data_IF_236528565255
#
_entry.id   IF_236528565255
#
_cell.length_a   1.000
_cell.length_b   1.000
_cell.length_c   1.000
_cell.angle_alpha   90.00
_cell.angle_beta   90.00
_cell.angle_gamma   90.00
#
_symmetry.space_group_name_H-M   'P 1'
#
loop_
_entity.id
_entity.type
_entity.pdbx_description
1 polymer ?
#
# COMPACT_ATOMS: atom_id res chain seq x y z
N UNK A 1 6.47 -3.21 28.96
CA UNK A 1 6.77 -3.39 26.98
C UNK A 1 6.52 -4.39 26.48
N UNK A 2 5.66 -5.06 25.84
CA UNK A 2 5.35 -6.21 25.57
C UNK A 2 6.24 -6.13 24.48
N UNK A 3 7.18 -7.11 23.81
CA UNK A 3 8.17 -7.56 23.19
C UNK A 3 7.10 -8.27 22.33
N UNK A 4 7.25 -7.46 21.06
CA UNK A 4 6.71 -8.44 19.87
C UNK A 4 7.20 -10.21 19.45
N UNK A 5 5.96 -11.08 19.74
CA UNK A 5 6.06 -12.20 19.44
C UNK A 5 7.02 -12.48 18.00
N UNK A 6 7.65 -13.75 17.94
CA UNK A 6 8.39 -14.04 16.94
C UNK A 6 7.86 -14.33 15.44
N UNK A 7 6.16 -14.60 16.20
CA UNK A 7 5.46 -15.23 14.62
C UNK A 7 4.66 -13.72 13.62
N UNK A 8 4.41 -12.48 15.00
CA UNK A 8 4.27 -11.16 14.77
C UNK A 8 5.40 -10.57 13.80
N UNK A 9 6.59 -10.58 14.41
CA UNK A 9 7.77 -10.06 13.29
C UNK A 9 8.31 -11.04 12.16
N UNK A 10 7.89 -11.87 11.84
CA UNK A 10 7.88 -12.64 10.63
C UNK A 10 6.60 -12.11 9.74
N UNK A 11 5.09 -11.96 10.12
CA UNK A 11 4.67 -11.36 9.63
C UNK A 11 4.57 -10.02 9.05
N UNK A 12 5.04 -8.88 9.91
CA UNK A 12 4.96 -7.76 9.56
C UNK A 12 6.42 -7.76 8.68
N UNK A 13 7.48 -8.50 8.76
CA UNK A 13 8.71 -8.15 7.83
C UNK A 13 7.95 -8.78 6.31
N UNK A 14 7.29 -9.72 6.46
CA UNK A 14 6.31 -9.76 5.24
C UNK A 14 5.85 -9.43 4.50
N UNK A 15 4.73 -8.15 5.06
CA UNK A 15 3.84 -7.06 4.58
C UNK A 15 5.41 -5.70 4.42
N UNK A 16 6.42 -5.69 4.94
CA UNK A 16 7.29 -4.91 5.01
C UNK A 16 7.97 -4.42 3.41
N UNK A 17 8.65 -6.28 3.36
CA UNK A 17 9.78 -6.05 2.58
C UNK A 17 9.05 -5.67 1.15
N UNK A 18 7.98 -6.09 0.21
CA UNK A 18 7.65 -5.48 -0.77
C UNK A 18 7.54 -4.12 -0.90
N UNK A 19 7.09 -3.51 0.02
CA UNK A 19 7.07 -1.71 -0.11
C UNK A 19 8.37 -1.35 0.04
N UNK A 20 9.34 -1.83 0.93
CA UNK A 20 10.58 -1.59 0.86
C UNK A 20 11.16 -1.27 -0.48
N UNK A 21 11.19 -2.50 -0.90
CA UNK A 21 12.18 -3.24 -2.22
C UNK A 21 11.06 -2.09 -3.17
N UNK A 22 10.20 -2.00 -3.76
CA UNK A 22 9.30 -1.46 -4.66
C UNK A 22 9.75 -0.03 -4.02
N UNK A 23 9.71 0.85 -3.21
CA UNK A 23 9.52 1.89 -2.43
C UNK A 23 11.23 2.64 -2.99
N UNK A 24 12.10 1.87 -2.67
CA UNK A 24 13.53 2.10 -2.93
C UNK A 24 13.67 2.13 -4.29
N UNK A 25 13.41 1.16 -5.42
CA UNK A 25 13.41 1.26 -6.37
C UNK A 25 13.02 2.46 -7.30
N UNK A 26 11.59 2.92 -6.96
CA UNK A 26 10.93 4.34 -7.42
C UNK A 26 11.53 5.32 -7.53
N UNK A 27 12.44 5.19 -5.68
CA UNK A 27 13.08 6.62 -5.10
C UNK A 27 14.33 6.91 -6.45
N UNK A 28 15.00 5.94 -6.55
CA UNK A 28 15.86 5.79 -7.48
C UNK A 28 15.69 5.94 -8.94
N UNK A 29 14.35 5.58 -9.44
CA UNK A 29 14.22 5.80 -10.77
C UNK A 29 13.69 7.42 -10.79
N UNK A 30 12.91 7.94 -9.64
CA UNK A 30 12.68 9.38 -9.81
C UNK A 30 14.22 10.21 -9.67
N UNK A 31 14.14 11.29 -11.05
CA UNK A 31 15.13 12.10 -11.15
C UNK A 31 14.80 12.94 -9.83
N UNK A 32 14.93 12.94 -8.55
CA UNK A 32 14.90 13.78 -7.25
C UNK A 32 13.27 13.94 -7.08
N UNK A 33 12.48 13.17 -7.78
CA UNK A 33 10.88 13.42 -6.79
C UNK A 33 11.47 11.56 -5.44
N UNK A 34 11.47 12.62 -4.52
CA UNK A 34 10.96 11.89 -3.22
C UNK A 34 9.85 11.31 -3.36
N UNK A 35 9.80 9.39 -3.04
CA UNK A 35 8.69 9.08 -2.34
C UNK A 35 8.33 9.98 -0.99
N UNK A 36 7.39 10.94 -0.99
CA UNK A 36 6.97 11.60 -0.08
C UNK A 36 6.02 10.57 0.47
N UNK A 37 5.46 10.69 1.94
CA UNK A 37 4.61 9.77 3.10
C UNK A 37 5.69 8.59 3.55
N UNK A 38 4.49 7.98 3.78
CA UNK A 38 4.91 6.70 4.42
C UNK A 38 5.59 5.72 4.39
N UNK A 39 5.55 5.58 2.87
CA UNK A 39 6.37 4.75 2.18
C UNK A 39 8.17 5.05 2.17
N UNK A 40 8.10 6.34 2.20
CA UNK A 40 9.36 7.25 1.48
C UNK A 40 10.22 6.84 3.52
N UNK A 41 9.24 6.93 4.14
CA UNK A 41 9.40 7.07 5.84
C UNK A 41 10.02 5.64 6.08
N UNK A 42 9.11 4.80 5.63
CA UNK A 42 9.47 3.38 5.65
C UNK A 42 10.65 2.70 5.45
N UNK A 43 11.23 3.00 3.90
CA UNK A 43 12.06 3.02 3.40
C UNK A 43 13.35 3.68 3.97
N UNK A 44 13.17 4.91 4.18
CA UNK A 44 14.27 5.62 4.78
C UNK A 44 14.56 4.77 6.24
N UNK A 45 13.86 4.71 7.04
CA UNK A 45 13.65 4.09 8.21
C UNK A 45 14.28 2.55 8.23
N UNK A 46 13.95 1.97 7.15
CA UNK A 46 14.78 0.40 6.90
C UNK A 46 16.65 0.63 6.68
N UNK A 47 16.78 1.84 5.94
CA UNK A 47 17.80 2.14 5.05
C UNK A 47 18.82 2.61 6.21
N UNK A 48 18.61 3.45 7.37
CA UNK A 48 19.00 3.66 8.29
C UNK A 48 19.53 2.66 9.38
N UNK A 49 18.47 1.63 9.22
CA UNK A 49 18.57 1.08 10.18
C UNK A 49 19.77 -0.41 10.00
N UNK A 50 19.96 -0.61 8.65
CA UNK A 50 20.52 -1.19 7.86
C UNK A 50 22.35 -0.69 7.82
N UNK A 51 22.48 0.65 8.24
CA UNK A 51 23.84 1.48 7.53
C UNK A 51 24.78 0.99 9.05
N UNK A 52 25.71 0.35 8.29
CA UNK A 52 27.07 -0.06 9.02
C UNK A 52 26.97 -1.97 9.35
N UNK A 53 25.95 -2.06 8.66
CA UNK A 53 25.51 -3.91 8.69
C UNK A 53 25.75 -4.18 7.21
N UNK A 54 27.01 -4.67 6.70
CA UNK A 54 27.68 -4.29 5.15
C UNK A 54 26.19 -5.90 4.40
N UNK A 55 25.77 -7.07 5.13
CA UNK A 55 24.94 -7.83 4.63
C UNK A 55 23.73 -7.52 4.75
N UNK A 56 22.72 -6.20 5.70
CA UNK A 56 22.21 -5.92 5.64
C UNK A 56 21.62 -4.88 4.39
N UNK A 57 22.80 -4.15 4.23
CA UNK A 57 23.07 -2.96 3.31
C UNK A 57 22.97 -4.05 1.73
N UNK A 58 23.87 -4.95 1.53
CA UNK A 58 23.81 -5.50 0.27
C UNK A 58 22.54 -6.07 0.00
N UNK A 59 21.92 -6.66 0.77
CA UNK A 59 20.59 -7.44 0.75
C UNK A 59 19.36 -6.55 0.17
N UNK A 60 19.56 -5.40 0.82
CA UNK A 60 18.53 -4.43 0.27
C UNK A 60 18.86 -3.83 -1.19
N UNK A 61 20.32 -3.73 -1.54
CA UNK A 61 20.52 -3.31 -2.64
C UNK A 61 20.10 -4.09 -3.72
N UNK A 62 20.14 -5.72 -3.35
CA UNK A 62 19.62 -6.21 -4.26
C UNK A 62 18.20 -6.70 -4.53
N UNK A 63 17.32 -6.27 -3.18
CA UNK A 63 15.97 -6.21 -3.28
C UNK A 63 15.53 -5.43 -4.20
N UNK A 64 16.44 -3.98 -4.01
CA UNK A 64 16.01 -3.04 -4.67
C UNK A 64 16.45 -3.17 -6.39
N UNK A 65 17.27 -3.89 -6.46
CA UNK A 65 17.92 -4.15 -8.38
C UNK A 65 16.83 -4.96 -8.87
N UNK A 66 16.23 -5.90 -8.14
CA UNK A 66 14.80 -6.46 -8.99
C UNK A 66 13.69 -6.59 -7.91
N UNK A 67 12.72 -5.73 -7.62
CA UNK A 67 11.78 -5.72 -6.60
C UNK A 67 10.78 -6.61 -6.52
N UNK A 68 10.67 -7.28 -7.44
CA UNK A 68 9.66 -8.60 -7.70
C UNK A 68 9.85 -9.85 -8.01
N UNK A 69 11.26 -9.76 -7.30
CA UNK A 69 12.17 -10.91 -6.98
C UNK A 69 11.72 -11.56 -5.94
N UNK A 70 10.96 -12.95 -5.60
CA UNK A 70 10.71 -13.58 -4.29
C UNK A 70 11.86 -13.94 -3.79
N UNK A 71 13.27 -14.21 -3.92
CA UNK A 71 13.88 -14.15 -3.74
C UNK A 71 15.09 -13.41 -3.18
N UNK A 72 14.86 -12.37 -3.37
CA UNK A 72 15.44 -11.19 -2.76
C UNK A 72 14.62 -10.75 -1.94
N UNK A 73 13.25 -10.43 -2.38
CA UNK A 73 12.42 -10.11 -1.01
C UNK A 73 11.69 -11.27 0.17
N UNK A 74 12.31 -12.13 0.07
CA UNK A 74 12.57 -13.59 0.87
C UNK A 74 14.19 -13.12 1.52
N UNK A 75 14.86 -13.11 1.39
CA UNK A 75 16.32 -12.25 1.75
C UNK A 75 16.00 -11.30 2.77
N UNK A 76 15.46 -10.21 1.99
CA UNK A 76 15.13 -8.38 2.68
C UNK A 76 14.25 -8.75 4.22
N UNK A 77 13.30 -10.18 3.77
CA UNK A 77 12.04 -10.24 4.77
C UNK A 77 12.76 -10.49 5.73
N UNK A 78 13.92 -11.85 5.47
CA UNK A 78 14.34 -12.19 6.98
C UNK A 78 15.19 -11.57 7.85
N UNK A 79 16.33 -10.50 6.73
CA UNK A 79 17.15 -9.05 7.50
C UNK A 79 16.19 -8.98 8.26
N UNK A 80 14.82 -8.34 7.72
CA UNK A 80 14.27 -7.45 8.65
C UNK A 80 13.91 -8.08 9.84
N UNK A 81 12.90 -9.06 9.69
CA UNK A 81 12.85 -10.12 10.37
C UNK A 81 13.96 -9.81 11.92
N UNK A 82 15.40 -10.27 11.43
CA UNK A 82 16.13 -10.49 12.32
C UNK A 82 16.57 -9.14 13.47
N UNK A 83 16.36 -7.80 12.75
CA UNK A 83 16.28 -6.74 12.82
C UNK A 83 15.85 -5.94 13.97
N UNK A 84 14.47 -6.14 13.46
CA UNK A 84 13.38 -6.23 14.36
C UNK A 84 12.98 -7.18 15.44
N UNK A 85 14.07 -8.29 15.68
CA UNK A 85 13.86 -8.98 16.87
C UNK A 85 14.57 -8.27 17.47
N UNK A 86 16.10 -8.14 17.31
CA UNK A 86 17.16 -7.53 17.72
C UNK A 86 16.75 -6.00 18.32
N UNK A 87 15.77 -5.22 18.12
CA UNK A 87 15.10 -3.83 18.26
C UNK A 87 13.75 -3.82 18.12
N UNK A 88 13.57 -3.75 19.41
CA UNK A 88 11.24 -3.82 19.57
C UNK A 88 11.18 -1.97 19.65
N UNK A 89 11.85 -1.25 19.15
CA UNK A 89 11.37 0.32 19.04
C UNK A 89 11.13 0.51 17.59
N UNK A 90 12.42 -0.49 16.75
CA UNK A 90 12.54 -0.36 15.26
C UNK A 90 11.30 -0.88 14.88
N UNK A 91 10.59 -2.64 15.31
CA UNK A 91 9.86 -3.30 15.15
C UNK A 91 8.31 -2.52 15.40
N UNK A 92 7.96 -1.89 16.38
CA UNK A 92 7.02 -0.89 16.68
C UNK A 92 7.30 0.62 15.35
N UNK A 93 8.25 0.81 15.36
CA UNK A 93 8.44 1.84 14.09
C UNK A 93 7.69 1.27 12.77
N UNK A 94 8.66 0.57 12.31
CA UNK A 94 7.81 -0.35 10.62
C UNK A 94 6.03 -0.83 11.13
N UNK A 95 5.84 -1.63 12.11
CA UNK A 95 4.31 -1.81 11.97
C UNK A 95 3.42 -0.43 11.57
N UNK A 96 3.87 0.79 12.63
CA UNK A 96 3.31 1.62 12.26
C UNK A 96 3.07 2.25 10.96
N UNK A 97 4.08 2.57 10.36
CA UNK A 97 4.51 2.49 8.88
C UNK A 97 3.78 1.47 8.09
N UNK A 98 3.94 0.47 8.21
CA UNK A 98 2.82 -0.90 7.35
C UNK A 98 1.35 -0.40 7.34
N UNK A 99 1.02 -0.17 8.93
CA UNK A 99 -0.18 -0.05 8.68
C UNK A 99 -0.47 1.12 8.15
N UNK A 100 -0.32 2.08 8.62
CA UNK A 100 -0.45 3.86 8.00
C UNK A 100 -0.31 3.14 5.91
N UNK A 101 0.19 2.98 5.84
CA UNK A 101 0.50 2.39 4.26
C UNK A 101 -0.54 1.71 3.77
N UNK A 102 -1.25 0.50 4.58
CA UNK A 102 -2.00 0.15 4.25
C UNK A 102 -3.60 0.84 4.72
N UNK A 103 -3.64 1.48 5.24
CA UNK A 103 -4.72 2.45 5.54
C UNK A 103 -4.61 3.63 4.29
N UNK A 104 -3.84 4.15 4.01
CA UNK A 104 -3.76 5.14 2.54
C UNK A 104 -3.99 4.30 1.33
N UNK A 105 -3.88 3.18 1.50
CA UNK A 105 -4.39 2.26 -0.12
C UNK A 105 -5.72 2.14 0.28
N UNK A 106 -6.08 1.46 1.55
CA UNK A 106 -7.73 0.91 1.50
C UNK A 106 -8.32 1.82 1.21
N UNK A 107 -7.96 3.36 1.98
CA UNK A 107 -8.89 4.88 1.80
C UNK A 107 -8.98 5.08 0.11
N UNK A 108 -7.81 4.84 -0.87
CA UNK A 108 -8.45 5.17 -2.04
C UNK A 108 -8.78 4.64 -3.08
N UNK A 109 -9.05 2.99 -2.19
CA UNK A 109 -10.48 2.08 -2.85
C UNK A 109 -11.63 2.17 -2.23
N UNK A 110 -11.80 3.22 -0.98
CA UNK A 110 -12.97 3.27 -0.91
C UNK A 110 -13.61 4.55 -1.20
N UNK A 111 -12.59 5.45 -1.17
CA UNK A 111 -12.93 7.25 -1.88
C UNK A 111 -14.22 6.94 -3.08
N UNK A 112 -13.69 6.02 -4.11
CA UNK A 112 -14.48 5.75 -5.49
C UNK A 112 -15.65 5.43 -5.27
N UNK A 113 -16.07 4.64 -4.30
CA UNK A 113 -17.55 4.41 -4.58
C UNK A 113 -18.57 4.96 -3.51
N UNK A 114 -18.11 5.80 -3.30
CA UNK A 114 -18.40 7.46 -2.27
C UNK A 114 -18.83 8.87 -2.87
N UNK A 115 -18.64 8.84 -4.19
CA UNK A 115 -19.35 10.10 -4.61
C UNK A 115 -20.60 9.93 -5.01
N UNK A 116 -21.77 10.45 -4.27
CA UNK A 116 -22.55 10.58 -4.38
C UNK A 116 -22.68 12.27 -5.20
N UNK A 117 -22.82 12.25 -6.14
CA UNK A 117 -22.79 13.51 -6.74
C UNK A 117 -24.76 14.30 -6.00
N UNK A 118 -24.80 14.98 -5.08
CA UNK A 118 -25.98 15.88 -4.95
C UNK A 118 -24.88 16.76 -4.98
N UNK A 119 -25.62 17.93 -6.02
CA UNK A 119 -25.43 18.86 -6.47
C UNK A 119 -25.79 19.68 -7.68
N UNK A 120 -26.33 20.39 -8.26
CA UNK A 120 -26.39 21.12 -9.33
C UNK A 120 -24.99 21.06 -10.11
N UNK A 121 -24.66 20.12 -11.30
CA UNK A 121 -24.23 20.57 -12.13
C UNK A 121 -23.61 21.94 -12.13
N UNK A 122 -21.97 22.13 -11.93
CA UNK A 122 -21.31 23.38 -12.31
C UNK A 122 -19.89 22.79 -12.93
N UNK A 123 -19.00 22.50 -13.64
CA UNK A 123 -18.34 22.93 -14.22
C UNK A 123 -16.74 21.37 -13.84
N UNK A 124 -17.13 20.43 -15.16
CA UNK A 124 -15.91 19.80 -15.52
C UNK A 124 -15.42 20.09 -16.52
N UNK A 125 -14.46 21.14 -16.03
CA UNK A 125 -13.79 20.95 -17.13
C UNK A 125 -13.53 20.40 -18.18
N UNK A 126 -13.79 20.37 -19.42
CA UNK A 126 -13.22 19.57 -20.73
C UNK A 126 -11.49 18.88 -20.55
N UNK A 127 -12.24 17.97 -20.41
CA UNK A 127 -11.18 16.50 -20.78
C UNK A 127 -11.77 15.96 -22.14
N UNK A 128 -11.64 15.78 -23.28
CA UNK A 128 -12.19 14.84 -24.32
C UNK A 128 -11.75 13.25 -24.30
N UNK A 129 -12.65 12.75 -23.28
CA UNK A 129 -13.02 11.27 -23.07
C UNK A 129 -14.31 10.64 -23.11
N UNK A 130 -14.37 9.72 -23.91
CA UNK A 130 -15.47 9.29 -24.44
C UNK A 130 -15.86 8.93 -22.98
N UNK A 131 -17.29 9.14 -22.15
CA UNK A 131 -17.51 8.76 -21.18
C UNK A 131 -19.09 7.86 -22.08
N UNK A 132 -18.68 6.89 -21.28
CA UNK A 132 -19.62 5.51 -21.71
C UNK A 132 -21.13 6.01 -21.15
N UNK A 133 -22.05 6.88 -21.67
CA UNK A 133 -23.20 7.43 -21.35
C UNK A 133 -24.27 6.00 -21.52
N UNK A 134 -24.08 5.06 -20.78
CA UNK A 134 -24.94 3.71 -20.45
C UNK A 134 -25.86 4.09 -19.60
N UNK A 135 -27.11 4.62 -19.75
CA UNK A 135 -28.31 5.09 -18.88
C UNK A 135 -29.07 2.93 -17.87
N UNK A 136 -28.02 3.05 -17.01
CA UNK A 136 -28.28 2.13 -15.96
C UNK A 136 -29.55 2.05 -15.24
N UNK A 137 -30.43 1.66 -16.22
CA UNK A 137 -32.46 1.91 -15.71
C UNK A 137 -32.16 0.61 -14.05
N UNK A 138 -33.11 1.58 -13.11
CA UNK A 138 -33.29 0.77 -12.28
C UNK A 138 -34.03 -0.68 -12.37
N UNK A 139 -32.91 -1.66 -11.65
CA UNK A 139 -34.20 -2.97 -11.97
C UNK A 139 -35.00 -2.86 -10.83
N UNK A 140 -36.16 -2.85 -10.58
CA UNK A 140 -37.20 -2.74 -9.71
C UNK A 140 -37.60 -4.51 -9.78
N UNK A 141 -37.23 -5.00 -8.95
CA UNK A 141 -38.16 -6.32 -8.58
C UNK A 141 -39.49 -5.98 -7.83
N UNK A 142 -40.60 -5.98 -8.20
CA UNK A 142 -41.54 -5.54 -7.58
C UNK A 142 -43.22 -5.93 -8.41
N UNK A 143 -43.59 -7.03 -7.80
CA UNK A 143 -45.15 -7.71 -6.91
C UNK A 143 -46.11 -7.52 -8.46
N UNK A 144 -46.28 -9.12 -9.34
CA UNK A 144 -47.25 -9.37 -9.64
C UNK A 144 -48.82 -9.56 -9.31
N UNK A 145 -49.46 -9.02 -8.48
CA UNK A 145 -50.65 -8.91 -8.32
C UNK A 145 -51.65 -8.35 -8.59
N UNK A 146 -52.80 -9.57 -8.88
CA UNK A 146 -54.35 -9.37 -9.40
C UNK A 146 -54.89 -8.09 -10.27
N UNK A 147 -55.49 -7.68 -11.05
CA UNK A 147 -56.98 -7.79 -11.53
C UNK A 147 -57.24 -6.93 -12.79
N UNK A 148 -58.39 -8.15 -13.30
CA UNK A 148 -59.47 -7.54 -14.35
C UNK A 148 -59.60 -6.47 -15.22
N UNK A 149 -60.61 -6.61 -16.05
CA UNK A 149 -61.45 -6.18 -17.08
C UNK A 149 -60.91 -5.11 -18.15
N UNK A 150 -61.68 -5.02 -19.32
CA UNK A 150 -62.31 -5.23 -19.81
C UNK A 150 -62.17 -6.34 -21.35
#
# INVERSE_FOLDING_TARGET
MTVMDPISIAGLASLAAPYVAKGLDALSKSAGEKIGGVIGDLCQSVADKFKGDSYAEQTLARAKEIPDSEERQGALKSVLAEKMKADPDFAEKVKKLVDEAGKAQAGMVFDQRGQTVQGPQTNIGEANAPVFSGNIGTVNFGEGGRGKSQ
#
